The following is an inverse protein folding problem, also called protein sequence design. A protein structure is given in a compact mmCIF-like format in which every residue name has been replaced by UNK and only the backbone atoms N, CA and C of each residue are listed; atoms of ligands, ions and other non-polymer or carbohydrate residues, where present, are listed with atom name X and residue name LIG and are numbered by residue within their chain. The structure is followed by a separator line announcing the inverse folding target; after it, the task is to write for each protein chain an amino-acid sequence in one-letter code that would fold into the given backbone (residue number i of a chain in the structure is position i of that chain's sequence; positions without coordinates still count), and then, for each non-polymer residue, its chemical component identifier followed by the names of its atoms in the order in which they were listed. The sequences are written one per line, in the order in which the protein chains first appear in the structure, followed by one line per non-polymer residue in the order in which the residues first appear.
data_IF_486432912808
#
_entry.id   IF_486432912808
#
_cell.length_a   1.000
_cell.length_b   1.000
_cell.length_c   1.000
_cell.angle_alpha   90.00
_cell.angle_beta   90.00
_cell.angle_gamma   90.00
#
_symmetry.space_group_name_H-M   'P 1'
#
loop_
_entity.id
_entity.type
_entity.pdbx_description
1 polymer ?
#
# COMPACT_ATOMS: atom_id res chain seq x y z
N UNK A 1 18.10 14.50 -30.78
CA UNK A 1 18.98 13.77 -29.60
C UNK A 1 18.23 14.34 -28.58
N UNK A 2 16.64 13.78 -28.24
CA UNK A 2 15.86 14.87 -27.58
C UNK A 2 16.50 14.61 -25.86
N UNK A 3 16.27 15.57 -25.28
CA UNK A 3 16.79 16.03 -24.05
C UNK A 3 15.85 15.35 -23.12
N UNK A 4 16.25 14.19 -22.49
CA UNK A 4 16.11 13.39 -21.33
C UNK A 4 15.97 14.17 -20.20
N UNK A 5 16.47 15.53 -20.04
CA UNK A 5 16.92 16.24 -18.56
C UNK A 5 15.45 17.45 -18.34
N UNK A 6 14.20 16.86 -18.60
CA UNK A 6 12.99 17.40 -18.42
C UNK A 6 12.88 16.13 -16.91
N UNK A 7 13.19 16.40 -15.69
CA UNK A 7 13.07 15.57 -14.55
C UNK A 7 11.68 15.42 -14.31
N UNK A 8 10.64 14.79 -14.92
CA UNK A 8 9.47 14.07 -14.66
C UNK A 8 9.39 13.98 -13.31
N UNK A 9 8.93 14.44 -12.22
CA UNK A 9 8.66 14.37 -10.97
C UNK A 9 7.68 13.16 -10.71
N UNK A 10 8.76 12.29 -10.70
CA UNK A 10 8.68 10.88 -10.69
C UNK A 10 7.23 10.76 -9.29
N UNK A 11 6.37 10.53 -9.69
CA UNK A 11 5.39 10.18 -8.67
C UNK A 11 5.37 9.00 -7.92
N UNK A 12 6.27 8.16 -7.87
CA UNK A 12 6.61 6.65 -6.86
C UNK A 12 5.51 6.16 -6.11
N UNK A 13 5.19 7.19 -5.62
CA UNK A 13 3.54 6.88 -4.91
C UNK A 13 2.57 6.17 -5.35
N UNK A 14 2.47 7.51 -6.42
CA UNK A 14 0.93 6.82 -7.80
C UNK A 14 1.47 5.41 -8.66
N UNK A 15 2.83 5.34 -9.01
CA UNK A 15 3.39 4.32 -9.58
C UNK A 15 2.97 3.21 -8.78
N UNK A 16 3.44 2.72 -7.30
CA UNK A 16 3.13 2.03 -6.41
C UNK A 16 1.96 1.51 -6.31
N UNK A 17 1.34 2.55 -5.92
CA UNK A 17 -0.56 2.26 -5.68
C UNK A 17 -1.37 1.68 -6.83
N UNK A 18 -0.86 1.96 -8.13
CA UNK A 18 -1.29 1.29 -9.38
C UNK A 18 -1.07 0.31 -9.33
N UNK A 19 0.42 -0.41 -8.90
CA UNK A 19 1.05 -1.78 -9.27
C UNK A 19 0.28 -2.66 -8.27
N UNK A 20 -0.01 -2.12 -6.69
CA UNK A 20 -0.42 -2.42 -6.19
C UNK A 20 -1.94 -2.96 -5.98
N UNK A 21 -2.95 -2.06 -6.98
CA UNK A 21 -4.30 -2.34 -6.96
C UNK A 21 -4.61 -3.32 -8.25
N UNK A 22 -3.65 -2.94 -9.50
CA UNK A 22 -3.03 -4.28 -10.18
C UNK A 22 -3.33 -5.00 -9.79
N UNK A 23 -1.96 -5.80 -8.84
CA UNK A 23 -1.83 -7.24 -8.40
C UNK A 23 -3.13 -7.57 -7.06
N UNK A 24 -3.56 -6.86 -6.23
CA UNK A 24 -4.90 -7.09 -6.02
C UNK A 24 -6.07 -7.72 -6.62
N UNK A 25 -6.46 -6.91 -7.86
CA UNK A 25 -7.63 -6.98 -8.45
C UNK A 25 -7.05 -8.47 -9.15
N UNK A 26 -5.76 -8.57 -9.45
CA UNK A 26 -5.39 -10.01 -10.39
C UNK A 26 -5.50 -11.17 -9.59
N UNK A 27 -5.22 -10.79 -8.11
CA UNK A 27 -5.28 -12.07 -6.88
C UNK A 27 -6.39 -12.39 -6.48
N UNK A 28 -6.98 -11.82 -6.71
CA UNK A 28 -9.03 -11.58 -6.55
C UNK A 28 -9.05 -13.08 -7.34
N UNK A 29 -8.73 -12.87 -8.30
CA UNK A 29 -9.43 -14.02 -10.16
C UNK A 29 -9.06 -15.45 -9.49
N UNK A 30 -10.07 -15.92 -9.84
CA UNK A 30 -10.01 -17.29 -9.98
C UNK A 30 -8.62 -18.02 -10.28
N UNK A 31 -8.21 -18.97 -9.64
CA UNK A 31 -7.09 -19.66 -9.93
C UNK A 31 -5.96 -18.86 -9.93
N UNK A 32 -5.29 -18.09 -9.45
CA UNK A 32 -4.61 -17.46 -9.08
C UNK A 32 -4.13 -17.65 -7.46
N UNK A 33 -2.60 -18.34 -7.28
CA UNK A 33 -1.94 -18.83 -6.30
C UNK A 33 -0.92 -17.72 -5.78
N UNK A 34 -0.56 -16.47 -6.63
CA UNK A 34 0.35 -15.73 -6.37
C UNK A 34 -0.41 -13.94 -6.32
N UNK A 35 0.12 -13.56 -5.78
CA UNK A 35 -0.06 -11.61 -5.83
C UNK A 35 1.94 -11.03 -6.16
N UNK A 36 1.82 -10.49 -6.92
CA UNK A 36 2.96 -9.42 -7.38
C UNK A 36 2.37 -8.01 -6.18
N UNK A 37 3.51 -7.45 -6.64
CA UNK A 37 3.25 -5.56 -6.04
C UNK A 37 3.84 -5.38 -4.75
N UNK A 38 3.59 -4.13 -3.92
CA UNK A 38 4.14 -3.62 -3.27
C UNK A 38 3.71 -4.31 -1.36
N UNK A 39 3.95 -5.50 -1.59
CA UNK A 39 2.81 -6.90 -0.34
C UNK A 39 3.75 -5.98 0.80
N UNK A 40 4.85 -5.70 1.22
CA UNK A 40 5.29 -4.90 2.15
C UNK A 40 4.54 -3.48 2.73
N UNK A 41 3.40 -3.08 1.60
CA UNK A 41 2.84 -1.84 1.96
C UNK A 41 1.33 -2.48 2.85
N UNK A 42 0.82 -3.76 2.22
CA UNK A 42 -0.41 -4.10 2.73
C UNK A 42 0.06 -4.98 3.74
N UNK A 43 0.97 -5.48 3.96
CA UNK A 43 1.41 -6.16 5.36
C UNK A 43 1.51 -5.03 6.28
N UNK A 44 2.36 -3.81 6.27
CA UNK A 44 2.32 -2.60 7.52
C UNK A 44 0.75 -2.25 7.63
N UNK A 45 0.02 -1.77 6.82
CA UNK A 45 -1.26 -1.99 6.43
C UNK A 45 -1.80 -3.04 7.39
N UNK A 46 -1.49 -4.13 6.91
CA UNK A 46 -2.52 -5.50 7.86
C UNK A 46 -2.06 -5.58 9.33
N UNK A 47 -1.11 -5.02 9.79
CA UNK A 47 -0.06 -4.89 10.83
C UNK A 47 -0.61 -3.45 12.21
N UNK A 48 -0.92 -2.51 10.78
CA UNK A 48 -1.23 -1.28 11.89
C UNK A 48 -3.06 -1.63 12.68
N UNK A 49 -3.59 -2.72 11.27
CA UNK A 49 -4.92 -2.63 12.08
C UNK A 49 -5.47 -4.03 12.81
N UNK A 50 -4.95 -4.82 12.53
CA UNK A 50 -5.01 -6.80 12.89
C UNK A 50 -3.80 -7.01 13.72
N UNK A 51 -4.06 -6.43 14.86
CA UNK A 51 -2.86 -6.86 15.80
C UNK A 51 -2.79 -8.07 16.44
N UNK A 52 -3.78 -8.96 15.68
CA UNK A 52 -3.57 -10.40 16.00
C UNK A 52 -2.13 -10.83 15.52
N UNK A 53 -2.32 -10.32 14.15
CA UNK A 53 -1.27 -11.33 12.99
C UNK A 53 -0.01 -9.80 13.16
N UNK A 54 0.16 -8.95 14.03
CA UNK A 54 1.37 -8.18 13.91
C UNK A 54 2.30 -8.55 14.86
N UNK A 55 3.57 -8.58 14.26
CA UNK A 55 4.90 -8.57 15.19
C UNK A 55 4.53 -7.87 16.55
N UNK A 56 5.05 -8.39 17.78
CA UNK A 56 5.18 -7.53 18.28
C UNK A 56 6.26 -5.87 18.30
N UNK A 57 4.76 -4.79 18.25
CA UNK A 57 5.76 -3.77 18.02
C UNK A 57 6.93 -2.83 19.26
N UNK A 58 7.85 -2.45 18.54
CA UNK A 58 8.78 -1.36 19.17
C UNK A 58 8.15 -0.40 19.52
N UNK A 59 8.45 0.37 20.94
CA UNK A 59 7.58 1.34 21.51
C UNK A 59 9.01 2.07 22.14
N UNK A 60 10.12 1.55 22.13
CA UNK A 60 11.11 2.46 22.24
C UNK A 60 12.30 3.63 21.52
N UNK A 61 11.58 4.47 21.75
CA UNK A 61 12.25 5.73 20.89
C UNK A 61 14.10 5.86 20.17
N UNK A 62 14.59 4.51 20.82
CA UNK A 62 16.31 4.47 20.47
C UNK A 62 16.07 3.51 19.61
N UNK A 63 15.29 2.48 19.16
CA UNK A 63 15.29 1.76 18.06
C UNK A 63 14.53 1.98 17.12
N UNK A 64 14.21 3.21 17.10
CA UNK A 64 13.12 3.72 15.89
C UNK A 64 14.08 4.94 15.73
N UNK A 65 15.28 5.23 16.05
CA UNK A 65 16.23 6.81 15.68
C UNK A 65 16.33 6.04 14.09
N UNK A 66 16.65 6.62 12.90
CA UNK A 66 17.22 6.15 11.61
C UNK A 66 18.42 5.59 11.80
N UNK A 67 18.53 4.57 11.50
CA UNK A 67 19.70 3.70 11.00
C UNK A 67 20.31 3.81 9.75
N UNK A 68 19.42 4.36 9.00
CA UNK A 68 20.40 4.92 7.54
C UNK A 68 20.99 5.94 7.86
N UNK A 69 22.39 5.30 7.61
CA UNK A 69 23.41 6.59 7.83
C UNK A 69 23.91 6.49 6.34
N UNK A 70 22.55 7.42 5.76
CA UNK A 70 22.41 8.34 4.62
C UNK A 70 22.69 9.46 4.84
N UNK A 71 24.37 10.37 4.97
CA UNK A 71 24.11 11.79 5.08
C UNK A 71 23.22 12.56 4.00
N UNK A 72 22.92 12.45 3.45
CA UNK A 72 22.22 13.18 2.38
C UNK A 72 20.17 12.78 2.59
N UNK A 73 19.63 11.88 2.71
CA UNK A 73 18.18 11.41 2.90
C UNK A 73 18.11 10.89 4.47
N UNK A 74 18.47 12.04 5.52
CA UNK A 74 18.13 11.75 7.00
C UNK A 74 16.81 12.18 6.87
N UNK A 75 15.69 11.17 7.04
CA UNK A 75 14.55 11.09 6.99
C UNK A 75 13.91 11.88 8.91
N UNK A 76 13.36 12.81 8.88
CA UNK A 76 13.24 13.57 9.89
C UNK A 76 12.48 12.77 11.23
N UNK A 77 11.59 11.91 10.59
CA UNK A 77 11.03 10.76 11.56
C UNK A 77 10.98 9.59 10.67
N UNK A 78 11.38 8.14 11.42
CA UNK A 78 11.55 7.01 10.81
C UNK A 78 10.67 6.70 9.88
N UNK A 79 10.38 5.48 8.88
CA UNK A 79 9.36 5.22 8.21
C UNK A 79 8.27 4.28 9.39
N UNK A 80 7.16 4.27 9.31
CA UNK A 80 6.02 3.91 9.58
C UNK A 80 6.37 2.62 10.56
N UNK A 81 6.68 1.74 8.99
CA UNK A 81 6.54 0.31 9.21
C UNK A 81 7.93 -0.15 9.75
N UNK A 82 9.22 0.55 10.60
CA UNK A 82 10.12 0.19 11.70
C UNK A 82 9.68 -0.22 12.84
N UNK A 83 8.30 0.15 13.52
CA UNK A 83 7.62 -0.24 14.46
C UNK A 83 8.05 -1.86 14.46
N UNK A 84 8.13 -3.01 13.21
CA UNK A 84 8.01 -4.29 13.41
C UNK A 84 9.06 -4.89 12.88
N UNK A 85 10.63 -4.24 13.37
CA UNK A 85 11.53 -4.39 12.60
C UNK A 85 12.60 -5.42 13.61
N UNK A 86 11.73 -5.89 14.53
CA UNK A 86 12.18 -6.84 15.67
C UNK A 86 12.75 -7.86 14.68
N UNK A 87 13.98 -8.77 15.23
CA UNK A 87 13.98 -9.85 14.66
C UNK A 87 13.11 -11.20 14.61
N UNK A 88 12.10 -11.38 13.52
CA UNK A 88 11.67 -12.88 13.60
C UNK A 88 12.78 -13.85 13.33
N UNK A 89 13.32 -14.58 14.89
CA UNK A 89 13.98 -15.57 14.85
C UNK A 89 13.39 -16.57 14.00
N UNK A 90 14.23 -16.85 13.16
CA UNK A 90 13.77 -17.79 11.96
C UNK A 90 13.65 -19.21 12.51
N UNK A 91 12.87 -19.49 13.54
CA UNK A 91 12.85 -21.40 13.95
C UNK A 91 11.14 -21.49 13.42
N UNK A 92 11.11 -22.28 12.80
CA UNK A 92 10.03 -22.87 11.74
C UNK A 92 9.18 -21.93 11.23
N UNK A 93 8.97 -22.12 9.82
CA UNK A 93 8.12 -21.57 8.86
C UNK A 93 7.04 -23.19 9.14
N UNK A 94 6.36 -23.07 9.41
CA UNK A 94 5.12 -24.00 10.04
C UNK A 94 4.67 -24.24 8.94
N UNK A 95 4.34 -25.64 8.75
CA UNK A 95 3.56 -25.40 7.23
C UNK A 95 2.19 -25.63 7.81
N UNK A 96 1.75 -24.76 8.75
CA UNK A 96 0.64 -24.48 9.65
C UNK A 96 0.19 -23.14 9.34
N UNK A 97 1.23 -22.42 8.65
CA UNK A 97 0.83 -20.89 8.91
C UNK A 97 -0.16 -20.16 8.15
N UNK A 98 -0.96 -20.86 7.28
CA UNK A 98 -1.75 -20.04 6.41
C UNK A 98 -3.01 -20.90 7.35
N UNK A 99 -2.87 -21.45 7.80
CA UNK A 99 -4.17 -22.16 8.63
C UNK A 99 -4.37 -21.42 9.74
N UNK A 100 -3.43 -20.99 10.46
CA UNK A 100 -3.31 -20.13 11.61
C UNK A 100 -4.09 -18.67 11.48
N UNK A 101 -3.49 -18.36 10.55
CA UNK A 101 -3.73 -16.76 9.76
C UNK A 101 -5.40 -16.78 9.53
N UNK A 102 -6.02 -18.10 8.29
CA UNK A 102 -7.00 -17.88 8.34
C UNK A 102 -8.11 -18.13 9.44
N UNK A 103 -7.49 -19.02 10.12
CA UNK A 103 -8.34 -18.95 11.72
C UNK A 103 -8.71 -18.14 12.47
N UNK A 104 -6.84 -17.24 12.44
CA UNK A 104 -7.26 -15.97 13.23
C UNK A 104 -8.06 -15.27 12.82
N UNK A 105 -8.41 -15.03 11.29
CA UNK A 105 -9.04 -14.03 10.44
C UNK A 105 -10.64 -14.57 10.75
N UNK A 106 -11.13 -15.42 10.71
CA UNK A 106 -12.15 -16.38 10.77
C UNK A 106 -13.01 -16.31 12.51
N UNK A 107 -11.94 -16.55 13.14
CA UNK A 107 -12.51 -15.80 14.05
C UNK A 107 -12.35 -14.37 15.11
N UNK A 108 -11.75 -13.69 14.17
CA UNK A 108 -11.83 -12.23 14.91
C UNK A 108 -12.79 -11.78 15.48
N UNK A 109 -12.20 -11.27 16.64
CA UNK A 109 -13.36 -10.56 17.23
C UNK A 109 -13.22 -9.17 17.03
N UNK A 110 -14.55 -7.98 17.01
CA UNK A 110 -14.47 -6.41 16.82
C UNK A 110 -13.28 -5.66 17.51
N UNK A 111 -13.31 -6.08 18.72
CA UNK A 111 -11.95 -5.09 19.64
C UNK A 111 -10.30 -6.03 18.75
N UNK A 112 -10.24 -6.85 17.90
CA UNK A 112 -8.99 -7.53 17.56
C UNK A 112 -8.61 -6.61 16.20
N UNK A 113 -9.90 -5.64 15.65
CA UNK A 113 -10.03 -4.84 14.21
C UNK A 113 -9.65 -3.70 14.44
N UNK A 114 -8.25 -2.91 14.49
CA UNK A 114 -8.37 -1.42 14.98
C UNK A 114 -9.33 -0.58 13.58
N UNK A 115 -10.50 -0.19 13.83
CA UNK A 115 -11.50 0.92 12.93
C UNK A 115 -11.15 2.13 13.05
N UNK A 116 -9.70 2.42 12.47
CA UNK A 116 -9.41 3.95 12.37
C UNK A 116 -9.66 4.57 11.51
N UNK A 117 -10.72 5.34 11.06
CA UNK A 117 -10.20 6.22 9.58
C UNK A 117 -9.01 7.31 9.46
N UNK A 118 -8.58 6.98 8.68
CA UNK A 118 -7.17 8.05 8.24
C UNK A 118 -7.78 9.62 8.61
N UNK A 119 -7.83 9.77 9.73
CA UNK A 119 -8.15 11.09 10.31
C UNK A 119 -6.62 12.25 10.66
N UNK A 120 -6.69 13.73 11.11
CA UNK A 120 -5.49 13.90 11.47
C UNK A 120 -5.04 13.07 12.85
N UNK A 121 -3.43 13.35 12.88
CA UNK A 121 -2.72 12.79 14.41
C UNK A 121 -2.68 11.37 14.34
N UNK A 122 -3.09 10.38 13.83
CA UNK A 122 -2.06 8.57 13.01
C UNK A 122 -1.05 8.72 13.34
N UNK A 123 -0.25 8.10 13.69
CA UNK A 123 1.08 7.98 13.68
C UNK A 123 1.44 7.55 12.46
N UNK A 124 0.98 7.15 11.41
CA UNK A 124 1.51 6.72 10.68
C UNK A 124 1.34 7.92 9.75
N UNK A 125 0.53 8.97 9.35
CA UNK A 125 0.36 10.31 9.36
C UNK A 125 1.75 11.00 9.32
N UNK A 126 1.80 11.11 10.87
CA UNK A 126 2.93 12.09 11.39
C UNK A 126 4.09 11.59 10.69
N UNK A 127 4.13 10.27 10.13
CA UNK A 127 5.89 9.93 9.55
C UNK A 127 5.96 10.39 8.23
N UNK A 128 4.87 11.09 7.61
CA UNK A 128 5.16 11.30 6.12
C UNK A 128 5.40 12.81 6.02
N UNK A 129 6.39 13.14 5.36
CA UNK A 129 7.86 14.17 5.14
C UNK A 129 6.01 15.80 5.02
N UNK A 130 6.40 16.84 5.17
CA UNK A 130 5.39 17.66 5.52
C UNK A 130 5.28 17.94 3.94
N UNK A 131 5.43 17.62 2.44
CA UNK A 131 5.39 18.06 1.23
C UNK A 131 4.07 16.98 1.20
N UNK A 132 4.20 15.49 1.77
CA UNK A 132 2.85 14.39 1.69
C UNK A 132 1.68 15.44 2.30
N UNK A 133 0.95 16.33 1.14
CA UNK A 133 -0.25 16.89 1.66
C UNK A 133 -1.33 15.95 0.94
N UNK A 134 -2.56 15.63 1.91
CA UNK A 134 -3.79 15.21 1.58
C UNK A 134 -4.71 15.35 0.63
N UNK A 135 -4.38 16.55 -0.35
CA UNK A 135 -5.19 17.02 -1.37
C UNK A 135 -5.66 16.33 -2.15
N UNK A 136 -4.10 15.64 -2.71
CA UNK A 136 -4.59 14.49 -3.76
C UNK A 136 -5.47 12.97 -3.30
N UNK A 137 -5.20 12.79 -1.84
CA UNK A 137 -5.65 11.35 -1.34
C UNK A 137 -7.12 11.25 -1.60
N UNK A 138 -7.60 12.63 -1.94
CA UNK A 138 -9.48 12.32 -2.19
C UNK A 138 -9.59 12.17 -3.80
N UNK A 139 -8.80 12.71 -5.22
CA UNK A 139 -9.14 12.66 -5.91
C UNK A 139 -9.58 11.29 -6.31
N UNK A 140 -10.39 11.12 -7.35
CA UNK A 140 -10.22 10.32 -8.65
C UNK A 140 -9.55 10.61 -9.53
N UNK A 141 -8.60 10.01 -9.84
CA UNK A 141 -7.56 10.12 -11.14
C UNK A 141 -6.92 8.48 -11.62
N UNK A 142 -6.65 8.78 -12.82
CA UNK A 142 -5.93 7.07 -13.21
C UNK A 142 -4.37 7.32 -12.40
N UNK A 143 -4.17 6.66 -12.24
CA UNK A 143 -2.29 5.99 -11.48
C UNK A 143 -1.71 5.76 -12.42
N UNK A 144 -0.95 5.69 -12.95
CA UNK A 144 0.70 5.11 -14.31
C UNK A 144 1.47 4.97 -13.39
N UNK A 145 1.63 3.62 -13.72
CA UNK A 145 2.53 3.11 -13.25
C UNK A 145 3.60 2.33 -14.65
N UNK A 146 3.50 3.35 -15.35
CA UNK A 146 4.81 2.57 -16.94
C UNK A 146 3.99 1.87 -18.07
N UNK A 147 3.55 0.96 -18.02
CA UNK A 147 2.80 -0.10 -18.50
C UNK A 147 1.43 -0.41 -18.01
N UNK A 148 1.21 0.17 -16.41
CA UNK A 148 -0.06 -0.51 -16.13
C UNK A 148 -0.99 1.37 -16.02
N UNK A 149 -2.10 1.08 -16.15
CA UNK A 149 -2.95 2.44 -15.92
C UNK A 149 -4.21 1.67 -14.71
N UNK A 150 -4.37 1.93 -13.59
CA UNK A 150 -5.09 1.79 -12.55
C UNK A 150 -6.34 3.16 -12.01
N UNK A 151 -7.33 2.82 -11.79
CA UNK A 151 -8.77 3.70 -11.69
C UNK A 151 -8.38 4.20 -10.18
N UNK A 152 -7.96 5.43 -9.04
CA UNK A 152 -8.06 5.30 -7.66
C UNK A 152 -9.64 6.09 -7.59
N UNK A 153 -10.03 4.91 -7.22
CA UNK A 153 -11.41 5.21 -6.37
C UNK A 153 -11.72 5.29 -5.16
N UNK A 154 -11.19 6.41 -5.12
CA UNK A 154 -11.18 7.23 -2.97
C UNK A 154 -12.90 7.30 -3.10
N UNK A 155 -14.07 7.33 -3.96
CA UNK A 155 -15.29 7.76 -3.60
C UNK A 155 -15.83 6.75 -2.84
N UNK A 156 -15.24 5.47 -2.86
CA UNK A 156 -15.76 3.45 -2.63
C UNK A 156 -15.27 3.55 -1.11
N UNK A 157 -14.00 4.52 -0.71
CA UNK A 157 -13.75 4.42 0.81
C UNK A 157 -13.70 5.89 1.53
N UNK A 158 -14.71 6.66 1.28
CA UNK A 158 -14.65 8.12 1.83
C UNK A 158 -14.94 8.28 3.38
N UNK A 159 -15.65 7.01 3.48
CA UNK A 159 -15.57 7.38 5.41
C UNK A 159 -14.58 6.63 6.23
N UNK A 160 -13.52 6.21 5.56
CA UNK A 160 -12.33 6.26 5.92
C UNK A 160 -11.39 7.31 5.99
N UNK A 161 -11.82 8.13 5.67
CA UNK A 161 -10.94 9.80 5.40
C UNK A 161 -12.13 10.56 6.15
N UNK A 162 -12.74 10.33 6.96
CA UNK A 162 -13.98 11.22 8.00
C UNK A 162 -15.22 11.71 7.08
N UNK A 163 -15.43 11.55 5.61
CA UNK A 163 -16.26 12.01 4.59
C UNK A 163 -17.77 10.85 5.01
N UNK A 164 -18.82 11.62 3.95
CA UNK A 164 -20.03 10.78 4.07
C UNK A 164 -19.56 10.23 2.76
N UNK A 165 -20.30 8.38 2.94
CA UNK A 165 -20.16 7.52 1.85
C UNK A 165 -21.63 7.37 1.43
N UNK A 166 -20.99 7.92 0.16
CA UNK A 166 -22.54 8.00 -0.85
C UNK A 166 -22.47 6.33 -1.63
N UNK A 167 -23.60 5.69 -2.20
CA UNK A 167 -23.61 4.50 -2.88
C UNK A 167 -22.81 4.96 -3.59
N UNK A 168 -21.31 3.97 -4.33
CA UNK A 168 -20.52 4.53 -5.41
C UNK A 168 -21.16 4.33 -6.69
N UNK A 169 -21.06 5.03 -7.57
CA UNK A 169 -21.39 4.45 -9.20
C UNK A 169 -21.11 3.48 -10.04
N UNK A 170 -21.45 2.80 -10.76
CA UNK A 170 -20.53 1.45 -11.47
C UNK A 170 -19.46 2.27 -12.15
N UNK A 171 -18.50 1.53 -12.17
CA UNK A 171 -17.12 1.41 -12.42
C UNK A 171 -17.78 1.95 -14.30
N UNK A 172 -16.93 3.03 -14.71
CA UNK A 172 -17.30 3.31 -16.37
C UNK A 172 -16.90 2.05 -17.45
N UNK A 173 -17.16 1.83 -18.59
CA UNK A 173 -16.61 1.39 -19.60
C UNK A 173 -15.00 1.73 -20.02
N UNK A 174 -14.64 3.32 -19.71
CA UNK A 174 -13.20 3.76 -19.79
C UNK A 174 -12.39 2.40 -19.11
N UNK A 175 -12.84 2.45 -17.62
CA UNK A 175 -12.34 1.95 -16.87
C UNK A 175 -11.70 0.85 -16.94
N UNK A 176 -12.75 0.09 -17.50
CA UNK A 176 -12.47 -1.45 -18.03
C UNK A 176 -11.25 -1.26 -19.01
N UNK A 177 -11.34 -0.38 -20.11
CA UNK A 177 -10.15 -0.56 -21.48
C UNK A 177 -8.88 0.28 -20.47
N UNK A 178 -8.95 1.30 -19.21
CA UNK A 178 -8.18 1.48 -18.45
C UNK A 178 -7.06 0.44 -17.73
N UNK A 179 -8.08 -0.60 -17.40
CA UNK A 179 -7.29 -1.76 -16.55
C UNK A 179 -6.97 -2.84 -17.60
N UNK A 180 -7.34 -2.82 -19.16
CA UNK A 180 -6.52 -3.57 -20.15
C UNK A 180 -5.39 -3.11 -20.63
N UNK A 181 -4.96 -2.11 -20.05
CA UNK A 181 -3.64 -1.22 -20.55
C UNK A 181 -2.47 -1.93 -19.36
N UNK A 182 -1.95 -3.31 -19.82
CA UNK A 182 -0.88 -4.28 -19.57
C UNK A 182 0.22 -4.38 -20.71
N UNK A 183 1.80 -3.37 -20.60
CA UNK A 183 2.39 -3.99 -21.52
C UNK A 183 3.34 -4.84 -21.00
N UNK A 184 3.32 -5.51 -19.83
CA UNK A 184 4.54 -6.24 -19.28
C UNK A 184 4.51 -7.52 -20.21
N UNK A 185 5.80 -7.57 -20.55
CA UNK A 185 6.13 -8.62 -21.17
C UNK A 185 5.88 -8.38 -22.92
N UNK A 186 5.37 -7.34 -23.04
CA UNK A 186 5.14 -7.00 -24.54
C UNK A 186 6.46 -6.17 -24.70
N UNK A 187 7.40 -7.64 -25.31
CA UNK A 187 8.32 -6.39 -26.29
C UNK A 187 7.84 -6.29 -27.32
N UNK A 188 8.25 -5.07 -27.83
CA UNK A 188 8.05 -4.09 -29.24
C UNK A 188 9.05 -4.92 -30.22
N UNK A 189 8.30 -5.64 -30.93
CA UNK A 189 8.66 -6.07 -32.12
C UNK A 189 9.35 -4.20 -32.65
N UNK A 190 10.51 -3.71 -32.70
CA UNK A 190 10.95 -2.87 -32.89
C UNK A 190 11.31 -3.47 -34.26
N UNK A 191 10.22 -2.95 -35.89
CA UNK A 191 9.99 -3.34 -37.17
C UNK A 191 11.22 -2.53 -37.97
#
# INVERSE_FOLDING_TARGET
MENIDEESTSNWGTAVLAYLYRELCTASQRGKTNIGGAMQLLQNMAWSRIITLAPIPSNNVADLMPTIDDPENILPVPPYARRWSYHISQTHTAHNAIRIIRNTLDRMQENEFIWTPYLHGLPELQSLPAYATRTPWNIRCPLINYSIVEMHHVERVLRQFGMIQDIPPNPLVSERRLHQIDRRGRRGKIG
#
